data_IF_795322218714
#
_entry.id   IF_795322218714
#
_cell.length_a   1.000
_cell.length_b   1.000
_cell.length_c   1.000
_cell.angle_alpha   90.00
_cell.angle_beta   90.00
_cell.angle_gamma   90.00
#
_symmetry.space_group_name_H-M   'P 1'
#
loop_
_entity.id
_entity.type
_entity.pdbx_description
1 polymer ?
#
# COMPACT_ATOMS: atom_id res chain seq x y z
N UNK A 1 -28.38 -42.17 49.94
CA UNK A 1 -28.73 -43.05 48.68
C UNK A 1 -27.28 -42.45 48.22
N UNK A 2 -26.53 -43.26 47.61
CA UNK A 2 -24.98 -43.44 46.58
C UNK A 2 -25.14 -42.15 45.49
N UNK A 3 -23.57 -41.98 45.70
CA UNK A 3 -22.71 -42.45 45.57
C UNK A 3 -21.79 -42.87 43.94
N UNK A 4 -20.72 -42.22 43.51
CA UNK A 4 -19.79 -42.29 42.61
C UNK A 4 -19.32 -41.56 41.99
N UNK A 5 -18.08 -41.50 42.55
CA UNK A 5 -16.32 -40.43 41.48
C UNK A 5 -16.63 -41.68 40.85
N UNK A 6 -16.04 -40.82 39.16
CA UNK A 6 -14.86 -41.60 38.20
C UNK A 6 -14.58 -39.99 37.35
N UNK A 7 -13.60 -39.68 36.50
CA UNK A 7 -12.53 -39.72 36.96
C UNK A 7 -11.90 -41.44 35.42
N UNK A 8 -11.73 -40.68 34.47
CA UNK A 8 -10.48 -41.31 33.35
C UNK A 8 -10.92 -40.01 32.24
N UNK A 9 -10.13 -39.58 31.44
CA UNK A 9 -9.01 -40.04 30.39
C UNK A 9 -8.71 -40.01 29.29
N UNK A 10 -8.43 -39.25 28.78
CA UNK A 10 -7.91 -39.87 27.32
C UNK A 10 -8.91 -39.92 25.61
N UNK A 11 -8.77 -38.58 24.69
CA UNK A 11 -7.74 -39.16 23.90
C UNK A 11 -7.83 -38.08 22.82
N UNK A 12 -6.55 -37.45 22.47
CA UNK A 12 -5.99 -37.06 21.49
C UNK A 12 -6.53 -37.50 20.04
N UNK A 13 -7.81 -36.96 19.60
CA UNK A 13 -7.92 -37.26 18.03
C UNK A 13 -6.88 -36.55 17.43
N UNK A 14 -5.74 -36.75 16.31
CA UNK A 14 -4.91 -35.80 16.00
C UNK A 14 -5.41 -36.08 14.12
N UNK A 15 -5.37 -35.00 13.54
CA UNK A 15 -5.92 -34.82 12.09
C UNK A 15 -5.41 -36.11 11.35
N UNK A 16 -6.17 -35.85 10.49
CA UNK A 16 -5.36 -37.04 9.18
C UNK A 16 -4.81 -36.58 8.22
N UNK A 17 -3.25 -37.15 8.14
CA UNK A 17 -2.26 -37.27 7.34
C UNK A 17 -2.56 -37.26 5.95
N UNK A 18 -2.10 -35.95 4.78
CA UNK A 18 -2.66 -36.07 3.36
C UNK A 18 -2.23 -36.93 2.56
N UNK A 19 -2.19 -38.36 2.14
CA UNK A 19 -1.64 -39.00 1.09
C UNK A 19 -2.30 -39.08 -0.33
N UNK A 20 -1.41 -37.85 -0.78
CA UNK A 20 -2.10 -37.90 -2.48
C UNK A 20 -0.91 -37.73 -3.06
N UNK A 21 -0.42 -38.32 -3.95
CA UNK A 21 0.94 -38.47 -4.48
C UNK A 21 0.10 -37.84 -5.74
N UNK A 22 0.84 -36.83 -6.96
CA UNK A 22 0.61 -35.87 -8.05
C UNK A 22 0.71 -37.09 -9.15
N UNK A 23 -0.19 -37.17 -9.77
CA UNK A 23 -0.22 -37.36 -11.11
C UNK A 23 0.54 -36.89 -12.14
N UNK A 24 1.16 -38.17 -12.51
CA UNK A 24 2.90 -37.74 -14.04
C UNK A 24 2.26 -36.85 -14.92
N UNK A 25 3.12 -36.43 -15.03
CA UNK A 25 2.65 -35.19 -16.17
C UNK A 25 2.74 -35.85 -18.00
N UNK A 26 1.54 -35.91 -18.21
CA UNK A 26 1.78 -36.06 -20.66
C UNK A 26 2.43 -34.85 -20.70
N UNK A 27 3.03 -34.97 -21.42
CA UNK A 27 4.07 -34.04 -22.40
C UNK A 27 3.43 -33.10 -23.22
N UNK A 28 3.94 -31.93 -23.15
CA UNK A 28 3.51 -30.99 -24.54
C UNK A 28 5.02 -30.60 -25.24
N UNK A 29 4.65 -30.33 -26.45
CA UNK A 29 5.62 -30.80 -27.19
C UNK A 29 6.85 -29.26 -26.95
N UNK A 30 7.78 -29.47 -27.17
CA UNK A 30 8.75 -28.48 -26.67
C UNK A 30 8.74 -27.52 -28.14
N UNK A 31 9.17 -26.08 -27.88
CA UNK A 31 9.07 -25.00 -28.58
C UNK A 31 10.70 -25.58 -29.35
N UNK A 32 10.65 -25.32 -30.56
CA UNK A 32 12.00 -25.00 -31.85
C UNK A 32 13.18 -24.64 -30.75
N UNK A 33 14.27 -24.96 -30.77
CA UNK A 33 15.19 -24.40 -30.44
C UNK A 33 15.79 -23.39 -31.40
N UNK A 34 15.59 -22.33 -30.86
CA UNK A 34 16.22 -20.84 -31.84
C UNK A 34 17.83 -21.30 -30.96
N UNK A 35 18.42 -21.31 -32.22
CA UNK A 35 20.21 -21.23 -31.38
C UNK A 35 20.42 -19.70 -30.73
N UNK A 36 21.49 -19.86 -30.31
CA UNK A 36 22.44 -18.89 -29.35
C UNK A 36 22.94 -18.30 -31.25
N UNK A 37 22.51 -17.30 -31.29
CA UNK A 37 23.05 -16.68 -32.44
C UNK A 37 23.78 -15.36 -31.76
N UNK A 38 25.07 -15.50 -32.07
CA UNK A 38 26.20 -14.73 -31.59
C UNK A 38 25.77 -13.21 -32.59
N UNK A 39 26.11 -12.20 -32.37
CA UNK A 39 25.60 -10.77 -32.73
C UNK A 39 26.86 -10.68 -33.80
N UNK A 40 26.93 -10.35 -35.22
CA UNK A 40 27.98 -10.30 -35.35
C UNK A 40 28.28 -8.39 -35.14
N UNK A 41 30.04 -8.93 -35.30
CA UNK A 41 31.13 -8.23 -35.13
C UNK A 41 31.16 -6.72 -35.64
N UNK A 42 29.95 -7.25 -36.46
CA UNK A 42 29.89 -5.68 -37.20
C UNK A 42 28.39 -5.59 -37.28
N UNK A 43 27.46 -4.47 -37.23
CA UNK A 43 26.27 -4.26 -37.62
C UNK A 43 25.32 -3.42 -36.84
N UNK A 44 24.56 -2.53 -37.15
CA UNK A 44 23.62 -1.32 -36.43
C UNK A 44 22.64 -2.11 -35.38
N UNK A 45 22.94 -1.95 -33.88
CA UNK A 45 21.38 -2.30 -33.63
C UNK A 45 20.29 -1.41 -33.71
N UNK A 46 19.26 -1.96 -33.70
CA UNK A 46 17.82 -1.99 -34.19
C UNK A 46 17.53 -0.45 -33.35
N UNK A 47 16.71 0.24 -33.49
CA UNK A 47 16.50 1.95 -32.82
C UNK A 47 15.34 1.08 -31.02
N UNK A 48 15.01 -0.09 -31.70
CA UNK A 48 13.51 -0.56 -30.47
C UNK A 48 13.86 -1.80 -30.41
N UNK A 49 14.41 -1.88 -29.21
CA UNK A 49 15.08 -3.43 -28.43
C UNK A 49 15.76 -3.39 -27.36
N UNK A 50 15.35 -3.91 -26.50
CA UNK A 50 16.11 -3.84 -24.84
C UNK A 50 17.15 -3.86 -25.15
N UNK A 51 18.44 -3.81 -25.07
CA UNK A 51 20.09 -4.50 -24.97
C UNK A 51 19.36 -5.49 -23.18
N UNK A 52 19.79 -6.41 -23.75
CA UNK A 52 20.14 -7.61 -22.28
C UNK A 52 21.17 -7.08 -21.29
N UNK A 53 20.63 -6.91 -20.29
CA UNK A 53 21.06 -6.36 -19.17
C UNK A 53 22.51 -7.76 -18.61
N UNK A 54 23.12 -8.49 -19.16
CA UNK A 54 24.38 -9.08 -19.14
C UNK A 54 24.79 -9.40 -20.43
N UNK A 55 25.95 -8.85 -21.05
CA UNK A 55 26.32 -8.89 -22.04
C UNK A 55 27.50 -7.70 -22.30
N UNK A 56 28.74 -8.56 -22.22
CA UNK A 56 29.90 -7.56 -22.61
C UNK A 56 30.09 -6.41 -23.71
N UNK A 57 29.65 -5.44 -23.66
CA UNK A 57 30.12 -4.39 -24.35
C UNK A 57 31.04 -4.67 -25.20
N UNK A 58 31.13 -4.43 -26.97
CA UNK A 58 32.35 -5.08 -27.85
C UNK A 58 33.36 -3.79 -27.55
N UNK A 59 34.70 -3.66 -27.25
CA UNK A 59 35.24 -2.59 -27.01
C UNK A 59 35.36 -1.47 -28.07
N UNK A 60 34.90 -2.06 -28.92
CA UNK A 60 35.00 -0.87 -30.55
C UNK A 60 33.79 -0.75 -30.83
N UNK A 61 33.26 0.14 -30.54
CA UNK A 61 31.68 0.58 -30.57
C UNK A 61 31.50 2.06 -30.27
N UNK A 62 31.23 3.64 -31.58
CA UNK A 62 31.03 4.74 -30.88
C UNK A 62 29.61 4.35 -30.02
N UNK A 63 29.13 4.66 -29.00
CA UNK A 63 28.46 4.88 -28.12
C UNK A 63 27.81 6.13 -28.89
N UNK A 64 26.34 6.17 -29.02
CA UNK A 64 25.62 6.92 -29.68
C UNK A 64 26.09 8.90 -29.13
N UNK A 65 26.31 10.22 -29.84
CA UNK A 65 26.44 10.98 -29.33
C UNK A 65 25.59 11.83 -28.54
N UNK A 66 24.54 11.21 -28.00
CA UNK A 66 23.16 11.78 -27.08
C UNK A 66 22.99 11.18 -26.05
N UNK A 67 23.70 10.38 -25.40
CA UNK A 67 23.66 9.88 -23.82
C UNK A 67 23.57 11.11 -22.91
N UNK A 68 22.22 11.73 -22.68
CA UNK A 68 22.62 12.32 -21.46
C UNK A 68 21.98 11.63 -19.87
N UNK A 69 23.54 11.06 -19.41
CA UNK A 69 23.67 11.01 -18.42
C UNK A 69 23.52 12.58 -17.79
N UNK A 70 22.43 13.38 -16.56
CA UNK A 70 23.05 14.09 -16.24
C UNK A 70 23.28 13.69 -14.61
N UNK A 71 24.86 13.97 -14.53
CA UNK A 71 25.39 14.02 -13.39
C UNK A 71 24.80 13.86 -12.19
N UNK A 72 25.81 13.08 -11.56
CA UNK A 72 25.66 13.18 -9.53
C UNK A 72 25.88 14.63 -9.66
N UNK A 73 24.72 15.28 -8.73
CA UNK A 73 25.05 16.50 -8.00
C UNK A 73 24.83 15.99 -6.45
N UNK A 74 26.14 16.66 -5.93
CA UNK A 74 26.11 16.67 -4.54
C UNK A 74 25.09 17.60 -3.97
N UNK A 75 24.66 17.24 -3.03
CA UNK A 75 23.54 18.76 -2.18
C UNK A 75 22.51 18.22 -2.15
N UNK A 76 21.58 17.79 -1.66
CA UNK A 76 20.24 17.51 -0.77
C UNK A 76 19.78 19.63 -0.20
N UNK A 77 18.99 19.95 -1.43
CA UNK A 77 18.73 21.52 -1.13
C UNK A 77 17.77 21.72 0.28
N UNK A 78 17.87 22.43 0.61
CA UNK A 78 17.11 22.60 2.18
C UNK A 78 15.52 22.72 1.82
N UNK A 79 14.20 21.59 2.04
CA UNK A 79 13.48 21.62 2.13
C UNK A 79 12.12 22.74 1.48
N UNK A 80 12.16 22.79 -0.10
CA UNK A 80 10.75 23.78 -0.21
C UNK A 80 9.73 23.30 0.59
N UNK A 81 9.10 24.07 1.59
CA UNK A 81 8.15 23.69 2.53
C UNK A 81 7.11 23.34 1.16
N UNK A 82 5.96 22.73 1.75
CA UNK A 82 5.29 22.27 0.80
C UNK A 82 4.13 23.08 0.49
N UNK A 83 3.42 23.55 -0.52
CA UNK A 83 2.59 25.02 -0.54
C UNK A 83 1.40 24.53 0.47
N UNK A 84 1.26 25.29 1.28
CA UNK A 84 0.09 25.89 2.35
C UNK A 84 -0.99 25.40 0.90
N UNK A 85 -1.95 24.41 1.26
CA UNK A 85 -3.52 24.14 0.57
C UNK A 85 -4.27 25.33 0.38
N UNK A 86 -3.88 25.87 -0.66
CA UNK A 86 -5.14 26.84 -0.59
C UNK A 86 -6.41 26.37 -0.99
N UNK A 87 -7.29 26.18 -0.04
CA UNK A 87 -8.58 25.59 0.20
C UNK A 87 -9.53 26.81 -0.27
N UNK A 88 -10.04 26.75 -1.77
CA UNK A 88 -10.96 27.19 -2.22
C UNK A 88 -12.49 27.14 -2.17
N UNK A 89 -12.41 25.98 -1.37
CA UNK A 89 -13.54 25.44 -1.20
C UNK A 89 -14.88 26.77 -0.24
N UNK A 90 -15.81 27.06 -0.87
CA UNK A 90 -16.80 27.89 -0.03
C UNK A 90 -17.12 26.31 1.05
N UNK A 91 -16.82 26.55 2.46
CA UNK A 91 -17.08 25.83 3.74
C UNK A 91 -18.65 26.40 3.77
N UNK A 92 -19.84 25.93 3.63
CA UNK A 92 -21.70 26.35 3.71
C UNK A 92 -20.87 25.77 5.82
N UNK A 93 -20.08 26.98 6.47
CA UNK A 93 -20.24 27.00 7.49
C UNK A 93 -21.18 27.31 8.36
N UNK A 94 -22.26 26.38 8.66
CA UNK A 94 -23.06 26.84 9.76
C UNK A 94 -22.49 25.99 11.27
N UNK A 95 -22.60 26.86 12.06
CA UNK A 95 -21.65 26.99 13.10
C UNK A 95 -21.92 25.67 14.35
N UNK A 96 -21.55 24.58 13.61
CA UNK A 96 -21.38 23.62 14.16
C UNK A 96 -19.74 23.13 15.24
N UNK A 97 -19.63 24.15 15.76
CA UNK A 97 -19.01 23.99 17.00
C UNK A 97 -17.75 23.08 17.19
N UNK A 98 -17.00 22.84 16.45
CA UNK A 98 -15.88 22.00 16.40
C UNK A 98 -15.56 21.80 17.62
N UNK A 99 -15.83 20.72 18.11
CA UNK A 99 -15.47 19.61 19.75
C UNK A 99 -14.07 20.50 19.80
N UNK A 100 -14.51 20.93 21.11
CA UNK A 100 -13.12 21.85 21.77
C UNK A 100 -11.78 20.46 21.77
N UNK A 101 -10.92 21.01 20.90
CA UNK A 101 -9.80 20.43 21.27
C UNK A 101 -9.32 20.01 22.47
N UNK A 102 -9.30 18.45 22.99
CA UNK A 102 -8.98 18.33 23.95
C UNK A 102 -7.23 19.01 24.51
N UNK A 103 -7.23 19.58 25.89
CA UNK A 103 -6.48 20.59 26.11
C UNK A 103 -5.09 19.22 26.89
N UNK A 104 -6.18 18.26 27.42
CA UNK A 104 -5.09 16.97 28.18
C UNK A 104 -4.01 15.80 27.14
N UNK A 105 -3.36 15.39 26.90
CA UNK A 105 -2.89 14.31 26.14
C UNK A 105 -3.22 13.07 26.72
N UNK A 106 -4.84 12.85 25.96
CA UNK A 106 -4.78 11.11 25.72
C UNK A 106 -4.00 10.30 25.53
N UNK A 107 -4.02 9.39 26.39
CA UNK A 107 -3.97 7.76 26.61
C UNK A 107 -3.93 7.27 24.86
N UNK A 108 -3.13 6.41 24.42
CA UNK A 108 -3.57 5.76 23.17
C UNK A 108 -5.07 4.97 22.85
N UNK A 109 -5.90 4.55 24.82
CA UNK A 109 -6.82 3.82 24.27
C UNK A 109 -7.82 4.92 24.17
N UNK A 110 -7.76 6.08 25.19
CA UNK A 110 -8.69 7.42 25.16
C UNK A 110 -8.82 7.54 23.49
N UNK A 111 -7.69 7.75 22.91
CA UNK A 111 -7.07 8.53 21.57
C UNK A 111 -8.10 7.69 20.18
N UNK A 112 -7.81 6.16 20.43
CA UNK A 112 -8.73 5.13 19.96
C UNK A 112 -9.89 5.62 20.06
N UNK A 113 -10.57 5.41 21.21
CA UNK A 113 -12.18 5.54 21.66
C UNK A 113 -13.10 6.84 20.72
N UNK A 114 -12.42 8.02 21.15
CA UNK A 114 -12.43 9.36 20.66
C UNK A 114 -12.67 8.95 19.00
N UNK A 115 -11.44 9.01 18.59
CA UNK A 115 -11.40 8.57 17.28
C UNK A 115 -12.31 7.54 16.70
N UNK A 116 -12.84 6.62 17.25
CA UNK A 116 -14.18 5.68 17.09
C UNK A 116 -15.64 6.49 17.41
N UNK A 117 -15.16 7.14 18.50
CA UNK A 117 -16.81 7.95 18.47
C UNK A 117 -16.99 9.16 17.67
N UNK A 118 -15.43 9.86 16.88
CA UNK A 118 -15.68 10.83 15.96
C UNK A 118 -16.00 10.13 14.67
N UNK A 119 -15.87 9.27 14.05
CA UNK A 119 -16.12 8.66 13.04
C UNK A 119 -17.66 8.05 13.27
N UNK A 120 -18.18 7.31 13.91
CA UNK A 120 -19.57 6.70 14.33
C UNK A 120 -20.59 8.03 14.35
N UNK A 121 -20.08 8.99 15.09
CA UNK A 121 -21.64 9.95 15.41
C UNK A 121 -21.25 11.14 14.33
N UNK A 122 -19.83 11.83 13.79
CA UNK A 122 -20.38 12.81 12.95
C UNK A 122 -19.50 12.42 11.45
N UNK A 123 -18.50 11.69 11.28
CA UNK A 123 -18.37 11.61 9.63
C UNK A 123 -19.35 10.41 9.47
N UNK A 124 -19.51 9.60 9.95
CA UNK A 124 -20.37 8.22 8.89
C UNK A 124 -21.70 8.75 8.82
N UNK A 125 -21.92 9.87 8.91
CA UNK A 125 -23.49 10.47 8.94
C UNK A 125 -23.43 12.11 7.94
N UNK A 126 -22.02 12.75 8.05
CA UNK A 126 -21.67 13.52 7.68
C UNK A 126 -22.43 14.10 6.35
N UNK A 127 -22.96 15.34 5.93
CA UNK A 127 -23.78 15.65 4.80
C UNK A 127 -24.07 17.29 4.61
N UNK A 128 -22.33 17.64 5.03
CA UNK A 128 -22.20 19.12 4.84
C UNK A 128 -21.66 19.78 3.64
N UNK A 129 -21.06 18.51 2.55
CA UNK A 129 -21.37 18.92 1.53
C UNK A 129 -21.43 17.87 0.01
N UNK A 130 -21.56 18.62 -1.27
CA UNK A 130 -22.19 17.91 -2.16
C UNK A 130 -21.49 16.27 -1.68
N UNK A 131 -20.57 16.03 -1.67
CA UNK A 131 -19.82 14.43 -1.54
C UNK A 131 -20.76 13.50 -1.17
N UNK A 132 -21.33 14.11 0.07
CA UNK A 132 -22.62 13.16 0.49
C UNK A 132 -23.46 12.28 -0.70
N UNK A 133 -24.04 12.89 -1.40
CA UNK A 133 -24.69 12.69 -2.62
C UNK A 133 -24.69 10.96 -3.30
N UNK A 134 -22.50 11.10 -4.28
CA UNK A 134 -22.54 10.06 -4.43
C UNK A 134 -21.21 8.71 -4.05
N UNK A 135 -21.10 9.30 -2.57
CA UNK A 135 -20.57 8.26 -2.20
C UNK A 135 -21.43 7.03 -1.81
N UNK A 136 -20.46 5.41 -1.36
CA UNK A 136 -21.53 4.42 -1.15
C UNK A 136 -21.26 4.61 0.49
N UNK A 137 -20.22 4.95 1.17
CA UNK A 137 -19.93 5.35 2.46
C UNK A 137 -18.72 5.91 3.08
N UNK A 138 -18.18 6.96 3.91
CA UNK A 138 -16.95 7.52 4.66
C UNK A 138 -16.09 6.66 4.69
N UNK A 139 -14.99 6.82 4.34
CA UNK A 139 -13.87 6.52 4.59
C UNK A 139 -12.94 6.83 5.42
N UNK A 140 -13.00 6.50 6.83
CA UNK A 140 -12.55 7.17 7.80
C UNK A 140 -11.00 6.79 7.84
N UNK A 141 -9.95 7.23 8.75
CA UNK A 141 -8.43 7.02 8.90
C UNK A 141 -8.53 5.82 9.61
N UNK A 142 -7.38 5.09 9.75
CA UNK A 142 -7.34 3.64 10.51
C UNK A 142 -5.24 3.53 10.51
N UNK A 143 -5.38 3.39 11.80
CA UNK A 143 -3.63 3.19 12.28
C UNK A 143 -3.92 3.60 13.64
N UNK A 144 -2.27 3.64 14.12
CA UNK A 144 -2.25 4.01 15.42
C UNK A 144 -3.12 5.43 15.77
N UNK A 145 -3.68 5.11 16.95
CA UNK A 145 -4.38 6.70 17.83
C UNK A 145 -3.65 7.48 18.21
N UNK A 146 -2.18 6.94 18.44
CA UNK A 146 -0.86 8.44 18.88
C UNK A 146 0.01 8.27 17.67
N UNK A 147 0.21 8.39 16.54
CA UNK A 147 1.38 8.02 15.41
C UNK A 147 1.73 8.95 15.42
N UNK A 148 3.20 8.68 15.29
CA UNK A 148 4.67 9.73 15.31
C UNK A 148 4.90 10.14 13.65
N UNK A 149 4.12 8.94 12.99
CA UNK A 149 3.88 9.64 11.16
C UNK A 149 2.06 9.57 10.89
N UNK A 150 2.15 10.40 10.40
CA UNK A 150 0.05 10.79 9.39
C UNK A 150 0.27 10.57 8.28
N UNK A 151 -0.05 9.68 7.60
CA UNK A 151 -0.45 9.84 5.52
C UNK A 151 -1.67 11.02 5.12
N UNK A 152 -1.72 11.63 5.24
CA UNK A 152 -2.74 12.64 4.39
C UNK A 152 -3.47 12.64 2.99
N UNK A 153 -4.01 11.63 2.19
CA UNK A 153 -4.18 11.64 0.80
C UNK A 153 -5.06 12.62 0.43
N UNK A 154 -5.93 12.68 -0.86
CA UNK A 154 -6.90 13.85 -1.47
C UNK A 154 -8.50 13.51 -0.78
N UNK A 155 -8.47 12.35 -1.33
CA UNK A 155 -9.63 11.86 -0.81
C UNK A 155 -9.87 10.61 -1.44
N UNK A 156 -11.18 9.56 -0.88
CA UNK A 156 -11.37 8.15 -1.19
C UNK A 156 -11.69 8.43 -2.40
N UNK A 157 -11.29 7.09 -3.53
CA UNK A 157 -11.21 6.76 -4.89
C UNK A 157 -12.12 5.58 -4.59
N UNK A 158 -12.54 4.81 -5.43
CA UNK A 158 -13.40 3.97 -5.88
C UNK A 158 -13.44 2.86 -5.29
N UNK A 159 -12.18 2.23 -4.98
CA UNK A 159 -11.78 1.12 -4.59
C UNK A 159 -11.93 0.90 -3.17
N UNK A 160 -11.38 2.39 -2.60
CA UNK A 160 -11.77 3.26 -0.96
C UNK A 160 -12.55 3.29 -0.76
N UNK A 161 -13.89 3.53 -1.30
CA UNK A 161 -15.19 3.67 -1.34
C UNK A 161 -16.15 2.55 -1.31
N UNK A 162 -15.88 1.65 -2.07
CA UNK A 162 -16.45 0.57 -2.19
C UNK A 162 -15.82 -0.36 -0.39
N UNK A 163 -14.75 -0.58 -0.60
CA UNK A 163 -14.18 -0.78 0.80
C UNK A 163 -14.39 -0.27 2.22
N UNK A 164 -14.81 1.05 2.28
CA UNK A 164 -14.32 1.61 3.55
C UNK A 164 -13.18 1.77 4.38
N UNK A 165 -12.07 1.74 3.38
CA UNK A 165 -10.90 1.27 3.92
C UNK A 165 -9.64 2.42 2.89
N UNK A 166 -8.89 3.30 3.76
CA UNK A 166 -8.40 4.38 3.04
C UNK A 166 -6.96 3.37 2.24
N UNK A 167 -6.47 3.97 1.23
CA UNK A 167 -5.18 3.25 0.81
C UNK A 167 -5.44 2.03 0.19
N UNK A 168 -6.25 1.47 -0.76
CA UNK A 168 -6.50 -0.11 -1.30
C UNK A 168 -6.08 0.00 -2.10
N UNK A 169 -6.41 0.99 -2.83
CA UNK A 169 -6.47 0.99 -4.47
C UNK A 169 -4.89 0.53 -4.94
N UNK A 170 -4.50 0.81 -6.04
CA UNK A 170 -3.02 1.46 -6.84
C UNK A 170 -2.03 1.77 -6.06
N UNK A 171 -2.58 3.20 -6.22
CA UNK A 171 -1.73 4.02 -5.67
C UNK A 171 -1.35 3.74 -3.94
N UNK A 172 -2.57 2.96 -3.23
CA UNK A 172 -2.29 3.03 -1.59
C UNK A 172 -1.35 1.31 -1.71
N UNK A 173 -1.35 0.65 -2.25
CA UNK A 173 -0.45 -0.66 -2.60
C UNK A 173 0.90 -0.11 -2.70
N UNK A 174 1.66 1.16 -3.80
CA UNK A 174 2.45 1.47 -3.85
C UNK A 174 2.68 2.43 -2.27
N UNK A 175 2.01 3.27 -1.94
CA UNK A 175 2.19 3.83 -0.51
C UNK A 175 2.76 2.89 1.08
N UNK A 176 1.94 1.40 0.45
CA UNK A 176 2.81 0.13 1.33
C UNK A 176 3.59 -0.33 1.63
N UNK A 177 3.97 -0.53 0.34
CA UNK A 177 5.51 -0.69 -0.03
C UNK A 177 6.23 0.51 0.45
N UNK A 178 6.27 1.75 0.22
CA UNK A 178 7.05 2.90 0.82
C UNK A 178 6.90 2.99 2.72
N UNK A 179 6.07 2.73 3.02
CA UNK A 179 5.83 2.56 4.56
C UNK A 179 6.70 1.46 4.99
N UNK A 180 6.89 0.21 4.43
CA UNK A 180 7.56 -1.29 4.82
C UNK A 180 8.97 -0.69 4.04
N UNK A 181 9.21 -0.25 3.11
CA UNK A 181 10.94 0.60 2.80
C UNK A 181 11.18 1.27 4.07
N UNK A 182 10.25 2.22 4.63
CA UNK A 182 10.82 2.87 6.23
C UNK A 182 10.74 2.09 7.08
N UNK A 183 11.01 1.21 7.07
CA UNK A 183 10.61 -0.14 8.35
C UNK A 183 9.08 -0.24 9.16
N UNK A 184 7.83 0.51 8.38
CA UNK A 184 7.17 0.89 9.48
C UNK A 184 6.20 -0.06 8.64
N UNK A 185 5.02 -0.66 9.58
CA UNK A 185 3.44 -1.04 9.02
C UNK A 185 2.62 -0.14 9.16
N UNK A 186 1.45 -0.66 8.49
CA UNK A 186 0.49 0.08 8.52
C UNK A 186 -0.38 0.58 9.94
N UNK A 187 0.10 -0.03 10.93
CA UNK A 187 -0.53 -0.37 12.28
C UNK A 187 0.22 0.67 13.22
N UNK A 188 1.36 1.06 12.57
CA UNK A 188 2.30 1.90 13.26
C UNK A 188 1.93 3.35 12.89
N UNK A 189 1.96 3.38 11.47
CA UNK A 189 1.39 5.07 11.38
C UNK A 189 -0.27 5.01 11.30
N UNK A 190 -0.95 6.58 10.97
CA UNK A 190 -2.11 6.75 10.88
C UNK A 190 -2.00 7.15 9.39
#
# INVERSE_FOLDING_TARGET
MLGARASSSDFLAGPPSPTGRPPVGRGMPAPAARGLGMAPSSGMAPSTGMAPSAGMAPSSGMAPNRGMAPNLAPGAAPGVAPPKPVVTGKLMADDAELPPLCDRELSPAEAAAELGRLNEHFVRHCRKCELHANRTQTVFGVGRPRPELVFVGEGPGADEDRQGQPFVGRAGQLLTRMIAAMTLTREQVY
#
